data_IF_408580835411
#
_entry.id   IF_408580835411
#
_cell.length_a   1.000
_cell.length_b   1.000
_cell.length_c   1.000
_cell.angle_alpha   90.00
_cell.angle_beta   90.00
_cell.angle_gamma   90.00
#
_symmetry.space_group_name_H-M   'P 1'
#
loop_
_entity.id
_entity.type
_entity.pdbx_description
1 polymer ?
#
# COMPACT_ATOMS: atom_id res chain seq x y z
N UNK A 1 10.02 -12.41 -15.02
CA UNK A 1 9.81 -12.58 -13.45
C UNK A 1 11.32 -12.40 -13.03
N UNK A 2 11.54 -11.76 -11.58
CA UNK A 2 12.32 -12.23 -10.87
C UNK A 2 12.51 -13.77 -10.31
N UNK A 3 13.01 -14.25 -10.61
CA UNK A 3 13.33 -16.06 -10.19
C UNK A 3 12.66 -16.44 -8.79
N UNK A 4 12.44 -15.20 -7.75
CA UNK A 4 11.82 -15.54 -6.56
C UNK A 4 10.84 -14.72 -6.18
N UNK A 5 10.32 -14.12 -7.43
CA UNK A 5 8.64 -13.25 -7.15
C UNK A 5 7.60 -14.03 -7.59
N UNK A 6 6.24 -13.73 -6.66
CA UNK A 6 4.94 -14.03 -6.52
C UNK A 6 4.32 -13.14 -6.87
N UNK A 7 3.23 -13.27 -7.84
CA UNK A 7 2.23 -12.25 -8.25
C UNK A 7 0.69 -12.95 -8.18
N UNK A 8 0.28 -12.51 -6.95
CA UNK A 8 -1.12 -12.69 -6.82
C UNK A 8 -1.91 -12.93 -7.56
N UNK A 9 -2.97 -13.52 -7.38
CA UNK A 9 -4.27 -13.69 -8.48
C UNK A 9 -5.02 -12.68 -7.76
N UNK A 10 -5.61 -12.51 -7.04
CA UNK A 10 -6.58 -11.35 -6.34
C UNK A 10 -5.80 -10.60 -5.28
N UNK A 11 -6.42 -9.43 -4.63
CA UNK A 11 -5.67 -8.73 -3.38
C UNK A 11 -5.08 -7.75 -3.59
N UNK A 12 -4.49 -7.60 -5.07
CA UNK A 12 -3.50 -6.54 -5.34
C UNK A 12 -3.38 -5.22 -4.98
N UNK A 13 -4.61 -4.60 -5.07
CA UNK A 13 -5.25 -3.10 -4.47
C UNK A 13 -4.68 -3.12 -3.11
N UNK A 14 -5.11 -4.15 -2.66
CA UNK A 14 -5.01 -3.91 -0.92
C UNK A 14 -3.71 -4.42 -0.28
N UNK A 15 -2.78 -5.39 -0.73
CA UNK A 15 -1.45 -5.71 -0.51
C UNK A 15 -0.34 -4.33 -1.07
N UNK A 16 -0.83 -3.55 -2.19
CA UNK A 16 -0.02 -2.74 -2.78
C UNK A 16 -0.44 -1.02 -1.43
N UNK A 17 -1.57 -1.02 -1.30
CA UNK A 17 -2.04 0.14 -0.14
C UNK A 17 -1.73 -0.25 1.33
N UNK A 18 -1.47 -1.65 1.89
CA UNK A 18 -0.99 -1.93 3.07
C UNK A 18 0.61 -1.42 3.21
N UNK A 19 1.47 -1.87 1.38
CA UNK A 19 2.49 -1.92 1.74
C UNK A 19 3.11 -0.41 1.80
N UNK A 20 2.33 0.12 1.21
CA UNK A 20 2.68 1.43 1.06
C UNK A 20 2.70 2.47 1.83
N UNK A 21 1.76 1.91 2.56
CA UNK A 21 1.61 2.41 4.21
C UNK A 21 2.65 2.60 4.98
N UNK A 22 3.31 1.15 5.09
CA UNK A 22 4.26 0.49 6.09
C UNK A 22 5.44 1.29 5.65
N UNK A 23 5.52 1.34 4.21
CA UNK A 23 6.90 2.10 3.44
C UNK A 23 6.46 3.73 4.51
N UNK A 24 5.17 4.24 4.37
CA UNK A 24 5.41 5.96 4.82
C UNK A 24 5.70 5.78 6.18
N UNK A 25 4.66 4.92 7.26
CA UNK A 25 4.62 4.74 8.60
C UNK A 25 6.09 4.38 9.28
N UNK A 26 6.82 3.97 8.54
CA UNK A 26 8.14 2.79 9.14
C UNK A 26 9.21 3.31 7.69
N UNK A 27 9.54 4.82 7.27
CA UNK A 27 10.22 4.73 6.54
C UNK A 27 11.70 4.99 6.98
N UNK A 28 12.68 4.70 6.24
CA UNK A 28 14.41 4.20 6.32
C UNK A 28 14.32 2.54 7.13
N UNK A 29 13.16 1.65 7.54
CA UNK A 29 13.39 0.43 7.69
C UNK A 29 12.21 -0.29 6.70
N UNK A 30 11.37 0.15 6.20
CA UNK A 30 10.68 -0.77 4.84
C UNK A 30 10.93 0.08 3.73
N UNK A 31 11.44 0.99 3.41
CA UNK A 31 11.09 1.56 2.10
C UNK A 31 12.43 1.08 0.95
N UNK A 32 13.60 0.84 1.61
CA UNK A 32 14.68 0.39 0.81
C UNK A 32 14.31 -0.97 0.10
N UNK A 33 13.56 -1.59 0.74
CA UNK A 33 13.04 -3.18 0.24
C UNK A 33 12.12 -3.04 -0.97
N UNK A 34 10.95 -2.28 -1.15
CA UNK A 34 10.71 -1.90 -1.57
C UNK A 34 10.68 -0.88 -2.79
N UNK A 35 11.84 -0.17 -2.73
CA UNK A 35 12.36 0.58 -3.80
C UNK A 35 12.68 0.05 -5.61
N UNK A 36 12.74 1.25 -6.24
CA UNK A 36 12.76 0.63 -7.97
C UNK A 36 11.31 -0.18 -8.35
N UNK A 37 11.71 -1.40 -9.15
CA UNK A 37 10.52 -2.26 -9.86
C UNK A 37 9.21 -2.45 -8.93
N UNK A 38 9.79 -3.22 -7.58
CA UNK A 38 9.22 -3.38 -6.49
C UNK A 38 7.61 -1.90 -6.53
N UNK A 39 8.48 -1.10 -6.16
CA UNK A 39 7.26 0.19 -5.76
C UNK A 39 6.57 0.96 -7.17
N UNK A 40 7.20 0.91 -8.03
CA UNK A 40 6.60 0.35 -9.10
C UNK A 40 5.15 0.09 -9.54
N UNK A 41 5.66 -1.49 -9.31
CA UNK A 41 4.61 -2.52 -9.36
C UNK A 41 3.01 -1.83 -8.59
N UNK A 42 3.62 -1.46 -7.28
CA UNK A 42 2.52 -1.88 -6.02
C UNK A 42 2.13 -0.32 -6.35
N UNK A 43 2.67 1.06 -6.69
CA UNK A 43 1.54 2.06 -7.59
C UNK A 43 0.73 1.64 -8.57
N UNK A 44 1.22 1.05 -9.62
CA UNK A 44 0.71 0.49 -10.25
C UNK A 44 -0.37 -0.13 -10.00
N UNK A 45 -0.45 -1.08 -8.43
CA UNK A 45 -1.78 -2.15 -8.70
C UNK A 45 -2.36 -0.57 -7.57
N UNK A 46 -1.94 0.00 -7.12
CA UNK A 46 -2.81 0.37 -5.80
C UNK A 46 -3.63 1.55 -7.12
N UNK A 47 -3.11 2.24 -8.26
CA UNK A 47 -4.04 2.47 -9.59
C UNK A 47 -5.11 1.73 -9.70
N UNK A 48 -4.54 0.76 -10.46
CA UNK A 48 -5.55 -0.18 -11.07
C UNK A 48 -6.93 -0.40 -10.67
N UNK A 49 -6.80 -0.70 -8.98
CA UNK A 49 -7.66 -1.79 -7.89
C UNK A 49 -8.06 -0.19 -6.71
N UNK A 50 -8.92 0.38 -6.82
CA UNK A 50 -9.47 1.59 -6.39
C UNK A 50 -10.01 0.76 -4.72
N UNK A 51 -9.51 1.26 -3.46
CA UNK A 51 -10.40 0.68 -2.33
C UNK A 51 -11.70 0.27 -2.18
N UNK A 52 -11.84 -0.82 -2.01
CA UNK A 52 -13.77 -1.52 -1.91
C UNK A 52 -13.92 -1.17 -0.43
N UNK A 53 -15.51 -1.43 -0.27
CA UNK A 53 -15.88 -1.40 0.85
C UNK A 53 -15.15 -1.96 2.05
N UNK A 54 -15.13 -3.17 1.73
CA UNK A 54 -14.41 -4.70 2.54
C UNK A 54 -13.28 -3.59 3.36
N UNK A 55 -12.20 -3.05 2.59
CA UNK A 55 -10.72 -1.99 2.68
C UNK A 55 -11.22 -0.73 3.35
N UNK A 56 -12.43 0.10 3.48
CA UNK A 56 -13.01 1.16 4.37
C UNK A 56 -13.05 0.71 5.44
N UNK A 57 -13.93 -0.61 5.52
CA UNK A 57 -14.48 -1.15 6.65
C UNK A 57 -13.31 -1.87 7.41
N UNK A 58 -12.72 -2.58 6.71
CA UNK A 58 -11.43 -2.90 7.17
C UNK A 58 -10.64 -1.92 8.34
N UNK A 59 -10.43 -0.76 7.54
CA UNK A 59 -9.69 0.08 7.96
C UNK A 59 -10.44 0.91 9.20
N UNK A 60 -11.46 1.26 8.94
CA UNK A 60 -12.35 1.92 10.24
C UNK A 60 -12.31 1.21 12.02
N UNK A 61 -12.39 -0.31 11.54
CA UNK A 61 -12.44 -1.14 12.29
C UNK A 61 -11.31 -1.01 12.96
N UNK A 62 -9.85 -1.00 12.44
CA UNK A 62 -8.60 -1.11 12.92
C UNK A 62 -8.32 0.34 13.71
N UNK A 63 -8.47 1.37 13.32
CA UNK A 63 -8.69 2.76 13.97
C UNK A 63 -9.21 2.51 15.52
N UNK A 64 -10.54 2.11 15.31
CA UNK A 64 -10.72 1.89 16.94
C UNK A 64 -10.12 1.02 17.92
N UNK A 65 -9.54 0.34 17.36
CA UNK A 65 -8.31 -0.24 18.30
C UNK A 65 -6.79 0.50 18.16
N UNK A 66 -6.24 0.72 16.76
CA UNK A 66 -4.93 1.34 16.64
C UNK A 66 -5.32 2.91 17.13
N UNK A 67 -5.94 3.52 16.78
CA UNK A 67 -5.92 4.88 16.76
C UNK A 67 -5.11 5.69 15.68
N UNK A 68 -5.01 4.69 14.66
CA UNK A 68 -4.13 5.44 13.55
C UNK A 68 -4.81 4.63 12.19
N UNK A 69 -5.08 4.99 10.78
CA UNK A 69 -5.65 4.56 9.61
C UNK A 69 -4.40 4.77 8.35
N UNK A 70 -4.68 3.94 7.35
CA UNK A 70 -4.42 3.69 6.30
C UNK A 70 -4.99 5.20 5.33
N UNK A 71 -3.95 5.94 5.16
CA UNK A 71 -4.31 7.31 4.48
C UNK A 71 -4.76 7.32 2.86
N UNK A 72 -4.13 5.85 2.67
CA UNK A 72 -4.19 5.66 1.13
C UNK A 72 -5.59 4.75 0.98
N UNK A 73 -6.09 4.29 1.77
CA UNK A 73 -7.71 3.95 1.54
C UNK A 73 -8.33 5.04 1.73
N UNK A 74 -8.39 6.36 2.72
CA UNK A 74 -9.40 7.05 2.80
C UNK A 74 -9.21 8.19 1.72
N UNK A 75 -7.98 8.35 0.67
CA UNK A 75 -7.19 8.94 0.36
C UNK A 75 -6.26 8.62 -0.96
N UNK A 76 -7.25 8.18 -1.76
CA UNK A 76 -6.26 6.88 -2.78
C UNK A 76 -5.37 7.56 -3.38
N UNK A 77 -5.94 8.97 -3.76
CA UNK A 77 -5.05 10.16 -4.93
C UNK A 77 -3.25 10.26 -4.57
N UNK A 78 -4.20 10.37 -2.66
CA UNK A 78 -2.43 10.67 -2.62
C UNK A 78 -1.30 9.92 -2.69
N UNK A 79 -1.05 8.48 -3.19
CA UNK A 79 0.00 7.33 -3.31
C UNK A 79 0.49 8.37 -4.76
N UNK A 80 -0.03 9.46 -5.76
CA UNK A 80 0.83 9.56 -6.27
C UNK A 80 1.72 11.29 -5.88
N UNK A 81 1.42 11.82 -5.25
CA UNK A 81 1.52 13.16 -4.19
C UNK A 81 2.77 12.43 -3.40
N UNK A 82 2.90 11.62 -2.24
CA UNK A 82 4.09 11.10 -1.47
C UNK A 82 4.69 10.54 -2.23
N UNK A 83 6.01 10.82 -1.37
CA UNK A 83 7.50 10.41 -1.91
C UNK A 83 7.36 8.82 -0.84
N UNK A 84 7.72 7.52 -1.21
CA UNK A 84 7.82 6.70 -0.80
C UNK A 84 9.25 5.96 -0.72
N UNK A 85 10.17 7.23 -0.88
CA UNK A 85 11.39 7.22 -0.93
C UNK A 85 12.02 7.11 0.61
N UNK A 86 12.96 6.08 0.93
CA UNK A 86 14.19 6.49 2.22
C UNK A 86 15.39 6.39 2.38
#
# INVERSE_FOLDING_TARGET
>A
VEDDAFEPKGGKGAVARATLYFMLRYAGYVGRRYAGQRLKTLLAWHEQYAPDEWEKHRNAAIYVLQGNRNPLIDFPEWALRLQFEG
#
